data_IF_729560656184
#
_entry.id   IF_729560656184
#
_cell.length_a   1.000
_cell.length_b   1.000
_cell.length_c   1.000
_cell.angle_alpha   90.00
_cell.angle_beta   90.00
_cell.angle_gamma   90.00
#
_symmetry.space_group_name_H-M   'P 1'
#
loop_
_entity.id
_entity.type
_entity.pdbx_description
1 polymer ?
#
# COMPACT_ATOMS: atom_id res chain seq x y z
N UNK A 1 3.19 -1.84 -21.66
CA UNK A 1 2.87 -0.55 -22.08
C UNK A 1 1.43 -0.87 -23.25
N UNK A 2 0.25 0.48 -23.15
CA UNK A 2 0.09 0.23 -24.47
C UNK A 2 0.32 1.17 -25.43
N UNK A 3 -0.42 1.79 -26.36
CA UNK A 3 0.12 2.89 -27.56
C UNK A 3 -0.19 4.44 -26.73
N UNK A 4 -0.10 5.24 -27.37
CA UNK A 4 -0.25 6.45 -26.75
C UNK A 4 -1.11 7.23 -27.17
N UNK A 5 -1.63 6.77 -28.51
CA UNK A 5 -2.55 7.28 -29.39
C UNK A 5 -3.81 6.62 -28.47
N UNK A 6 -3.95 5.75 -27.66
CA UNK A 6 -4.94 4.97 -26.37
C UNK A 6 -5.27 5.97 -25.26
N UNK A 7 -4.23 7.02 -24.64
CA UNK A 7 -4.51 7.34 -23.80
C UNK A 7 -5.33 8.14 -23.21
N UNK A 8 -5.68 8.95 -24.14
CA UNK A 8 -6.62 9.83 -24.41
C UNK A 8 -7.92 9.39 -24.25
N UNK A 9 -8.53 7.89 -25.14
CA UNK A 9 -9.47 7.06 -24.87
C UNK A 9 -9.60 6.55 -23.42
N UNK A 10 -8.49 5.73 -22.99
CA UNK A 10 -8.64 5.21 -21.76
C UNK A 10 -9.23 6.30 -20.76
N UNK A 11 -8.29 7.32 -20.41
CA UNK A 11 -8.74 8.67 -19.74
C UNK A 11 -10.52 8.86 -19.58
N UNK A 12 -10.97 9.05 -20.91
CA UNK A 12 -12.03 9.55 -21.25
C UNK A 12 -13.29 8.00 -20.92
N UNK A 13 -12.87 7.28 -20.81
CA UNK A 13 -13.73 5.97 -20.82
C UNK A 13 -13.77 4.79 -19.99
N UNK A 14 -12.35 4.82 -19.33
CA UNK A 14 -12.33 4.16 -18.22
C UNK A 14 -13.34 4.35 -17.06
N UNK A 15 -13.92 3.15 -16.39
CA UNK A 15 -14.83 3.46 -15.50
C UNK A 15 -14.23 3.75 -13.72
N UNK A 16 -15.07 4.78 -13.63
CA UNK A 16 -14.47 5.25 -11.97
C UNK A 16 -14.61 4.14 -10.61
N UNK A 17 -13.73 3.97 -10.47
CA UNK A 17 -13.12 3.06 -9.22
C UNK A 17 -14.72 2.92 -8.32
N UNK A 18 -14.96 1.66 -7.91
CA UNK A 18 -16.20 1.65 -7.13
C UNK A 18 -15.60 0.61 -6.08
N UNK A 19 -15.81 0.83 -4.77
CA UNK A 19 -14.98 0.14 -3.87
C UNK A 19 -15.93 -2.08 -4.06
N UNK A 20 -16.77 -2.29 -4.42
CA UNK A 20 -17.56 -3.47 -4.59
C UNK A 20 -17.09 -4.10 -5.92
N UNK A 21 -17.14 -2.86 -7.02
CA UNK A 21 -17.02 -3.55 -8.57
C UNK A 21 -15.86 -3.88 -8.62
N UNK A 22 -14.85 -2.25 -8.50
CA UNK A 22 -13.46 -2.88 -8.90
C UNK A 22 -12.54 -4.08 -8.83
N UNK A 23 -11.84 -5.15 -9.58
CA UNK A 23 -11.45 -6.16 -9.23
C UNK A 23 -10.15 -5.72 -8.46
N UNK A 24 -9.65 -6.70 -7.75
CA UNK A 24 -7.98 -5.95 -7.60
C UNK A 24 -6.65 -7.02 -8.83
N UNK A 25 -5.76 -5.88 -8.74
CA UNK A 25 -5.26 -6.39 -9.61
C UNK A 25 -3.64 -6.75 -9.38
N UNK A 26 -2.63 -8.18 -9.31
CA UNK A 26 -1.70 -8.42 -8.60
C UNK A 26 -1.71 -8.48 -7.17
N UNK A 27 -2.67 -8.72 -6.51
CA UNK A 27 -2.70 -8.75 -5.04
C UNK A 27 -3.47 -10.55 -4.55
N UNK A 28 -4.02 -11.33 -5.68
CA UNK A 28 -4.38 -12.79 -5.19
C UNK A 28 -5.57 -12.78 -4.94
N UNK A 29 -5.64 -14.03 -4.71
CA UNK A 29 -6.97 -14.55 -4.26
C UNK A 29 -7.79 -14.72 -2.58
N UNK A 30 -7.05 -14.06 -2.32
CA UNK A 30 -6.97 -13.94 -0.59
C UNK A 30 -7.87 -12.70 -0.43
N UNK A 31 -7.01 -11.68 -0.71
CA UNK A 31 -7.62 -10.25 -0.34
C UNK A 31 -8.70 -10.42 -1.55
N UNK A 32 -8.91 -10.87 -2.68
CA UNK A 32 -9.90 -10.44 -3.44
C UNK A 32 -11.43 -11.80 -3.03
N UNK A 33 -11.48 -12.20 -2.09
CA UNK A 33 -12.35 -12.89 -1.26
C UNK A 33 -12.38 -12.24 0.23
N UNK A 34 -11.60 -11.89 0.81
CA UNK A 34 -11.73 -11.25 1.92
C UNK A 34 -12.29 -10.33 1.54
N UNK A 35 -12.33 -8.56 0.66
CA UNK A 35 -13.01 -7.70 0.45
C UNK A 35 -14.60 -7.71 0.36
N UNK A 36 -15.00 -8.97 0.01
CA UNK A 36 -16.04 -9.52 -0.10
C UNK A 36 -16.98 -9.93 0.82
N UNK A 37 -16.17 -10.14 2.56
CA UNK A 37 -16.74 -10.75 3.28
C UNK A 37 -17.72 -9.88 4.23
N UNK A 38 -18.72 -10.05 4.86
CA UNK A 38 -19.90 -9.90 4.97
C UNK A 38 -19.11 -8.69 6.19
N UNK A 39 -19.54 -7.43 6.62
CA UNK A 39 -18.48 -6.59 7.16
C UNK A 39 -17.61 -6.05 7.27
N UNK A 40 -16.88 -6.56 6.01
CA UNK A 40 -15.43 -5.91 5.39
C UNK A 40 -15.92 -4.35 4.94
N UNK A 41 -15.08 -3.51 5.08
CA UNK A 41 -15.05 -1.84 4.65
C UNK A 41 -13.69 -2.25 3.70
N UNK A 42 -13.93 -1.00 2.51
CA UNK A 42 -12.70 -0.93 1.64
C UNK A 42 -12.38 0.63 1.64
N UNK A 43 -11.48 1.36 1.47
CA UNK A 43 -11.26 2.47 1.50
C UNK A 43 -11.41 3.03 0.01
N UNK A 44 -11.97 4.39 -0.22
CA UNK A 44 -12.22 4.87 -1.57
C UNK A 44 -10.90 5.39 -2.43
N UNK A 45 -9.64 4.92 -2.10
CA UNK A 45 -8.32 5.61 -3.22
C UNK A 45 -8.67 4.25 -4.15
N UNK A 46 -8.27 5.53 -5.50
CA UNK A 46 -8.67 3.93 -6.80
C UNK A 46 -8.05 3.69 -7.06
N UNK A 47 -6.74 3.66 -6.71
CA UNK A 47 -5.47 2.63 -7.15
C UNK A 47 -4.83 2.17 -5.87
N UNK A 48 -4.65 2.66 -4.57
CA UNK A 48 -4.25 2.03 -3.46
C UNK A 48 -5.22 1.63 -2.56
N UNK A 49 -6.39 1.20 -3.15
CA UNK A 49 -7.56 1.12 -1.67
C UNK A 49 -6.73 -0.35 -0.81
N UNK A 50 -7.31 0.19 -0.03
CA UNK A 50 -7.16 -1.22 1.57
C UNK A 50 -8.36 -1.80 1.92
N UNK A 51 -8.54 -2.62 2.30
CA UNK A 51 -9.66 -3.75 2.89
C UNK A 51 -9.21 -4.15 4.08
N UNK A 52 -10.33 -3.99 5.27
CA UNK A 52 -10.10 -4.12 6.43
C UNK A 52 -11.37 -4.50 7.45
N UNK A 53 -11.50 -5.29 8.26
CA UNK A 53 -12.65 -5.94 9.05
C UNK A 53 -12.28 -6.03 10.68
N UNK A 54 -13.35 -6.11 11.48
CA UNK A 54 -13.34 -5.48 13.06
C UNK A 54 -13.54 -4.84 13.59
N UNK A 55 -12.35 -4.36 15.21
CA UNK A 55 -12.96 -3.58 16.06
C UNK A 55 -12.61 -2.23 15.04
N UNK A 56 -11.74 -2.10 14.48
CA UNK A 56 -10.71 -0.34 13.83
C UNK A 56 -10.88 -0.48 12.89
N UNK A 57 -11.89 -1.47 11.67
CA UNK A 57 -11.89 -0.73 10.56
C UNK A 57 -12.38 0.32 9.62
N UNK A 58 -13.00 1.03 10.94
CA UNK A 58 -13.51 2.33 10.32
C UNK A 58 -12.54 3.18 10.62
N UNK A 59 -12.07 3.29 11.29
CA UNK A 59 -10.53 4.14 12.02
C UNK A 59 -9.88 3.91 10.72
N UNK A 60 -9.10 2.98 10.77
CA UNK A 60 -7.83 2.41 9.73
C UNK A 60 -8.57 3.18 8.06
N UNK A 61 -9.52 2.75 7.94
CA UNK A 61 -10.05 3.30 6.45
C UNK A 61 -10.62 4.64 6.29
N UNK A 62 -10.77 5.41 7.60
CA UNK A 62 -11.35 6.65 7.48
C UNK A 62 -10.67 7.02 6.50
N UNK A 63 -10.73 8.63 5.50
CA UNK A 63 -10.65 9.87 5.20
C UNK A 63 -9.19 9.16 4.15
N UNK A 64 -9.15 8.48 3.46
CA UNK A 64 -7.52 7.74 2.84
C UNK A 64 -7.47 8.73 1.47
N UNK A 65 -6.31 9.47 2.03
CA UNK A 65 -6.33 10.37 0.80
C UNK A 65 -6.06 9.97 -0.41
N UNK A 66 -6.24 11.02 -0.97
CA UNK A 66 -5.84 10.32 -3.13
C UNK A 66 -4.73 11.20 -2.79
N UNK A 67 -3.88 11.78 -2.52
CA UNK A 67 -2.13 12.66 -2.40
C UNK A 67 -1.55 11.45 -1.47
N UNK A 68 -0.41 10.86 -2.29
CA UNK A 68 0.51 10.24 -1.26
C UNK A 68 -0.25 9.12 -0.56
N UNK A 69 -1.27 8.29 -1.50
CA UNK A 69 -2.19 7.35 -0.72
C UNK A 69 -1.88 6.38 0.01
N UNK A 70 0.18 6.20 -0.19
CA UNK A 70 0.68 4.90 1.06
C UNK A 70 1.17 6.16 2.19
N UNK A 71 1.19 6.97 2.26
CA UNK A 71 1.90 8.28 3.65
C UNK A 71 0.67 8.14 4.72
N UNK A 72 0.94 9.48 5.03
CA UNK A 72 0.58 9.78 6.60
C UNK A 72 -1.01 9.49 6.21
N UNK A 73 -1.94 10.53 5.22
CA UNK A 73 -3.35 10.11 5.64
C UNK A 73 -3.67 8.94 4.53
N UNK A 74 -3.25 7.83 5.02
CA UNK A 74 -3.16 6.58 4.31
C UNK A 74 -3.40 5.45 5.92
N UNK A 75 -4.25 4.25 5.27
CA UNK A 75 -4.33 3.17 6.24
C UNK A 75 -3.20 2.65 6.46
N UNK A 76 -2.31 2.71 5.87
CA UNK A 76 -0.79 1.86 6.60
C UNK A 76 0.06 3.11 7.79
N UNK A 77 -0.42 4.34 8.29
CA UNK A 77 -0.33 5.06 8.73
C UNK A 77 -1.29 4.70 9.83
N UNK A 78 -2.14 4.95 10.03
CA UNK A 78 -3.22 4.61 11.28
C UNK A 78 -2.64 2.76 11.36
N UNK A 79 -2.50 1.90 10.89
CA UNK A 79 -2.05 0.32 11.62
C UNK A 79 -0.85 1.17 12.44
N UNK A 80 -0.15 1.74 11.86
CA UNK A 80 0.97 2.03 12.66
C UNK A 80 0.86 2.76 13.72
N UNK A 81 0.14 3.53 13.77
CA UNK A 81 -0.48 4.39 15.22
C UNK A 81 -0.99 3.16 16.18
N UNK A 82 -1.73 2.31 15.53
CA UNK A 82 -2.17 1.08 16.17
C UNK A 82 -0.85 0.43 16.64
N UNK A 83 0.05 0.89 16.41
CA UNK A 83 0.92 -0.79 16.80
C UNK A 83 0.70 -1.93 16.13
N UNK A 84 0.37 -2.36 15.02
CA UNK A 84 -0.51 -3.30 14.29
C UNK A 84 0.66 -3.86 13.88
N UNK A 85 0.69 -5.36 13.04
CA UNK A 85 1.33 -6.11 12.79
C UNK A 85 1.85 -6.52 11.14
N UNK A 86 2.46 -6.68 10.70
CA UNK A 86 2.59 -7.39 9.22
C UNK A 86 2.71 -8.88 8.87
N UNK A 87 2.16 -9.51 8.50
CA UNK A 87 1.95 -11.05 8.22
C UNK A 87 2.29 -11.27 6.70
N UNK A 88 3.82 -11.56 6.67
CA UNK A 88 4.17 -12.04 5.13
C UNK A 88 3.54 -13.62 5.09
N UNK A 89 2.36 -14.44 4.16
CA UNK A 89 1.76 -15.41 4.14
C UNK A 89 2.88 -16.03 3.12
N UNK A 90 3.69 -16.62 2.77
CA UNK A 90 4.32 -17.48 1.72
C UNK A 90 4.54 -16.75 0.33
N UNK A 91 4.68 -15.36 0.98
CA UNK A 91 5.63 -14.18 0.10
C UNK A 91 7.00 -13.24 0.62
N UNK A 92 8.09 -12.41 0.18
CA UNK A 92 8.90 -12.05 1.05
C UNK A 92 8.52 -10.86 1.06
N UNK A 93 9.07 -9.59 1.21
CA UNK A 93 9.35 -8.29 1.99
C UNK A 93 8.93 -7.29 0.15
N UNK A 94 9.28 -8.12 -0.78
CA UNK A 94 9.02 -7.14 -1.86
C UNK A 94 6.98 -6.99 -2.25
N UNK A 95 6.67 -7.95 -1.16
CA UNK A 95 5.00 -7.52 -1.61
C UNK A 95 4.65 -6.72 0.63
N UNK A 96 5.45 -6.37 0.86
CA UNK A 96 5.44 -5.56 1.99
C UNK A 96 5.46 -3.98 1.96
N UNK A 97 3.52 -4.11 1.44
CA UNK A 97 3.47 -2.46 1.23
C UNK A 97 3.03 -1.13 2.33
N UNK A 98 4.15 -2.14 3.35
CA UNK A 98 3.84 -0.93 5.03
C UNK A 98 5.56 0.04 4.57
N UNK A 99 6.50 -0.76 3.73
CA UNK A 99 7.59 -0.13 3.48
C UNK A 99 7.41 1.10 2.35
N UNK A 100 6.55 1.23 2.07
CA UNK A 100 5.97 2.56 1.13
C UNK A 100 5.54 3.79 2.08
N UNK A 101 4.97 3.52 3.71
CA UNK A 101 4.87 4.94 4.40
C UNK A 101 6.18 4.92 4.65
N UNK A 102 7.56 4.52 4.92
CA UNK A 102 8.81 4.67 5.53
C UNK A 102 9.57 5.56 3.82
N UNK A 103 8.81 4.90 2.92
CA UNK A 103 9.36 6.05 1.59
C UNK A 103 8.79 7.02 1.52
N UNK A 104 7.74 7.69 2.13
CA UNK A 104 6.96 9.07 2.34
C UNK A 104 7.61 9.48 3.60
N UNK A 105 8.15 9.00 4.10
CA UNK A 105 8.50 9.57 5.76
C UNK A 105 10.09 9.81 5.59
N UNK A 106 11.06 9.22 5.11
CA UNK A 106 12.14 9.29 4.43
C UNK A 106 12.89 10.58 3.66
N UNK A 107 13.73 11.44 4.03
CA UNK A 107 14.30 12.33 3.44
C UNK A 107 15.89 11.52 2.41
N UNK A 108 15.25 10.68 1.22
CA UNK A 108 16.44 10.52 0.88
C UNK A 108 16.56 11.13 -0.24
N UNK A 109 18.17 11.38 -1.48
CA UNK A 109 18.09 11.98 -2.79
C UNK A 109 17.29 12.10 -3.64
N UNK A 110 17.23 11.41 -4.15
CA UNK A 110 16.31 10.10 -5.14
C UNK A 110 15.10 10.31 -5.06
N UNK A 111 14.39 10.66 -4.11
CA UNK A 111 13.14 10.75 -3.93
C UNK A 111 12.23 11.66 -4.91
N UNK A 112 11.39 10.96 -5.46
CA UNK A 112 10.94 12.12 -6.64
C UNK A 112 9.23 11.76 -6.63
N UNK A 113 8.36 12.83 -6.89
CA UNK A 113 7.21 12.83 -7.22
C UNK A 113 6.98 12.39 -8.25
N UNK A 114 5.43 12.49 -8.64
CA UNK A 114 5.09 12.04 -10.00
C UNK A 114 3.70 12.41 -9.86
N UNK A 115 2.67 12.19 -11.08
CA UNK A 115 1.58 12.94 -11.26
C UNK A 115 0.83 11.81 -11.38
N UNK A 116 -0.34 10.37 -10.85
CA UNK A 116 -1.01 10.00 -10.93
C UNK A 116 -1.96 10.40 -11.57
N UNK A 117 -3.37 10.13 -12.04
CA UNK A 117 -4.20 9.94 -12.09
C UNK A 117 -5.55 8.87 -12.57
N UNK A 118 -6.66 9.15 -12.23
CA UNK A 118 -7.27 7.37 -12.06
C UNK A 118 -9.15 8.51 -11.92
N UNK A 119 -9.79 7.64 -12.43
CA UNK A 119 -11.10 7.82 -12.82
C UNK A 119 -11.89 7.86 -11.92
N UNK A 120 -12.64 9.28 -10.71
CA UNK A 120 -13.30 8.72 -9.43
C UNK A 120 -14.87 9.43 -9.98
N UNK A 121 -15.63 9.60 -8.54
CA UNK A 121 -17.09 10.21 -8.64
C UNK A 121 -16.83 11.65 -8.12
N UNK A 122 -17.34 12.29 -8.63
CA UNK A 122 -17.24 14.06 -7.70
C UNK A 122 -18.26 14.32 -8.02
N UNK A 123 -19.23 14.96 -6.94
CA UNK A 123 -20.55 14.66 -7.09
C UNK A 123 -21.80 14.04 -7.93
N UNK A 124 -21.57 12.83 -8.25
CA UNK A 124 -21.99 11.92 -8.97
C UNK A 124 -21.75 11.91 -10.38
N UNK A 125 -21.02 12.46 -10.61
CA UNK A 125 -19.85 12.43 -11.88
C UNK A 125 -18.72 12.11 -11.96
N UNK A 126 -18.83 11.14 -13.42
CA UNK A 126 -17.04 10.40 -13.36
C UNK A 126 -16.08 11.81 -13.93
N UNK A 127 -14.72 11.85 -13.12
CA UNK A 127 -13.81 13.09 -13.78
C UNK A 127 -12.70 11.89 -13.51
N UNK A 128 -12.11 12.37 -14.71
CA UNK A 128 -10.47 12.31 -14.25
C UNK A 128 -9.66 13.04 -13.62
N UNK A 129 -9.20 12.42 -12.22
CA UNK A 129 -8.64 13.52 -11.34
C UNK A 129 -7.22 12.67 -11.36
N UNK A 130 -6.31 14.15 -11.45
CA UNK A 130 -4.99 13.85 -11.20
C UNK A 130 -4.33 14.38 -9.68
N UNK A 131 -3.38 13.78 -9.22
CA UNK A 131 -3.01 13.88 -8.09
C UNK A 131 -1.45 13.40 -7.85
N UNK A 132 -0.99 14.34 -6.47
CA UNK A 132 0.43 13.71 -6.64
C UNK A 132 0.74 12.43 -6.13
N UNK A 133 1.65 11.68 -6.60
CA UNK A 133 2.27 10.07 -5.10
C UNK A 133 3.72 10.32 -5.73
N UNK A 134 4.21 9.18 -4.76
CA UNK A 134 5.22 9.39 -4.75
C UNK A 134 6.11 7.91 -6.27
N UNK A 135 6.97 8.24 -7.00
CA UNK A 135 7.84 7.25 -7.63
C UNK A 135 7.84 6.07 -6.69
N UNK A 136 7.11 4.92 -6.61
CA UNK A 136 7.07 4.27 -5.77
C UNK A 136 7.78 2.91 -6.15
N UNK A 137 9.07 2.64 -4.86
CA UNK A 137 10.29 1.52 -5.40
C UNK A 137 10.51 0.81 -4.56
N UNK A 138 10.10 -0.68 -4.66
CA UNK A 138 10.20 -1.97 -3.56
C UNK A 138 11.66 -2.78 -4.02
N UNK A 139 12.09 -2.24 -5.29
CA UNK A 139 13.56 -3.36 -5.30
C UNK A 139 14.30 -3.46 -4.00
N UNK A 140 14.71 -2.69 -3.16
CA UNK A 140 15.56 -3.16 -2.08
C UNK A 140 15.01 -3.24 -0.71
N UNK A 141 13.57 -3.83 -0.99
CA UNK A 141 12.54 -4.03 0.25
C UNK A 141 13.14 -5.40 1.15
N UNK A 142 13.67 -6.19 -0.04
CA UNK A 142 14.27 -7.65 0.28
C UNK A 142 15.42 -7.20 1.69
N UNK A 143 16.50 -6.57 1.26
CA UNK A 143 17.72 -5.85 1.22
C UNK A 143 17.49 -5.26 2.68
N UNK A 144 17.12 -4.77 2.75
CA UNK A 144 16.28 -3.99 4.02
C UNK A 144 15.48 -4.71 5.16
N UNK A 145 14.44 -5.52 4.21
CA UNK A 145 14.08 -5.96 5.93
C UNK A 145 14.91 -7.38 6.44
N UNK A 146 15.66 -7.56 5.41
CA UNK A 146 16.86 -8.96 5.99
C UNK A 146 17.91 -8.17 6.75
N UNK A 147 17.92 -7.02 6.76
CA UNK A 147 18.94 -5.92 7.43
C UNK A 147 18.50 -5.29 9.09
N UNK A 148 16.97 -5.11 8.99
CA UNK A 148 16.20 -5.40 9.58
C UNK A 148 15.97 -6.28 10.67
N UNK A 149 15.62 -7.67 10.10
CA UNK A 149 15.89 -8.61 10.68
C UNK A 149 17.11 -9.23 11.32
N UNK A 150 18.36 -8.80 10.77
CA UNK A 150 19.58 -9.26 11.50
C UNK A 150 19.99 -8.50 12.58
N UNK A 151 19.70 -7.68 12.49
CA UNK A 151 20.34 -6.19 13.20
C UNK A 151 19.14 -6.48 14.88
N UNK A 152 18.01 -6.09 14.76
CA UNK A 152 16.95 -6.25 15.63
C UNK A 152 16.17 -7.30 16.05
N UNK A 153 16.12 -8.63 15.48
CA UNK A 153 15.67 -9.97 15.60
C UNK A 153 14.36 -10.05 15.64
N UNK A 154 14.07 -8.75 15.21
CA UNK A 154 12.33 -8.31 15.44
C UNK A 154 10.97 -9.02 14.55
N UNK A 155 11.73 -10.07 13.42
CA UNK A 155 11.12 -10.85 12.45
C UNK A 155 10.90 -12.30 13.28
N UNK A 156 9.43 -12.71 13.45
CA UNK A 156 9.16 -14.16 13.86
C UNK A 156 8.74 -14.73 12.67
N UNK A 157 9.88 -15.61 12.20
CA UNK A 157 10.05 -16.40 10.57
C UNK A 157 9.32 -17.84 11.43
N UNK A 158 8.25 -18.40 10.87
CA UNK A 158 7.73 -19.63 11.40
C UNK A 158 6.83 -20.24 9.63
N UNK A 159 6.02 -21.27 9.65
CA UNK A 159 4.88 -21.71 8.74
C UNK A 159 3.80 -21.94 8.79
N UNK A 160 3.09 -21.45 8.18
CA UNK A 160 1.17 -22.18 7.61
C UNK A 160 1.54 -23.30 7.02
N UNK A 161 1.49 -24.19 7.61
CA UNK A 161 1.04 -25.72 6.57
C UNK A 161 2.38 -26.00 6.06
N UNK A 162 2.38 -25.36 4.60
CA UNK A 162 3.93 -25.50 3.63
C UNK A 162 4.45 -24.05 3.45
N UNK A 163 3.82 -23.07 4.07
CA UNK A 163 3.83 -22.11 3.28
C UNK A 163 4.65 -20.67 4.42
N UNK A 164 5.90 -20.67 4.15
CA UNK A 164 6.93 -20.34 5.01
C UNK A 164 5.75 -18.28 5.28
N UNK A 165 5.81 -18.11 6.96
CA UNK A 165 5.67 -16.84 7.25
C UNK A 165 6.68 -16.04 7.78
N UNK A 166 6.27 -15.01 7.57
CA UNK A 166 7.15 -13.95 9.13
C UNK A 166 5.42 -12.74 9.61
N UNK A 167 5.92 -12.77 10.71
CA UNK A 167 5.47 -12.07 11.31
C UNK A 167 6.11 -10.75 11.90
N UNK A 168 5.56 -9.31 11.15
CA UNK A 168 6.66 -8.17 11.62
C UNK A 168 6.19 -7.19 12.15
N UNK A 169 6.52 -6.39 13.39
CA UNK A 169 5.99 -5.77 14.17
C UNK A 169 5.78 -4.19 12.94
N UNK A 170 4.75 -4.17 12.45
CA UNK A 170 4.86 -2.69 11.72
C UNK A 170 5.73 -1.22 11.98
N UNK A 171 5.55 -1.08 13.11
CA UNK A 171 5.95 0.48 13.21
C UNK A 171 7.56 0.29 13.41
N UNK A 172 8.30 -1.09 14.25
CA UNK A 172 9.29 -0.75 14.16
C UNK A 172 10.07 -1.22 12.79
N UNK A 173 9.62 -1.83 12.04
CA UNK A 173 9.91 -1.89 10.38
C UNK A 173 10.08 -0.47 10.05
N UNK A 174 8.65 0.04 9.91
CA UNK A 174 8.75 1.72 8.98
C UNK A 174 10.25 2.50 9.28
N UNK A 175 10.39 2.80 11.38
CA UNK A 175 11.00 3.70 11.53
C UNK A 175 12.35 3.28 11.23
N UNK A 176 12.89 1.80 11.16
CA UNK A 176 13.91 0.83 10.98
C UNK A 176 14.09 1.74 9.28
N UNK A 177 12.90 1.37 8.29
CA UNK A 177 13.05 1.69 6.81
C UNK A 177 13.42 3.05 6.62
N UNK A 178 12.70 4.29 7.55
CA UNK A 178 12.78 5.35 6.93
C UNK A 178 14.89 5.83 7.11
N UNK A 179 15.06 5.58 8.44
CA UNK A 179 16.62 5.24 8.83
C UNK A 179 17.25 4.76 7.55
N UNK A 180 17.39 3.41 7.44
CA UNK A 180 17.69 2.59 5.94
C UNK A 180 17.73 3.37 5.24
N UNK A 181 16.47 4.03 4.47
CA UNK A 181 16.60 4.40 3.01
C UNK A 181 17.34 5.84 2.93
N UNK A 182 16.97 6.72 3.87
CA UNK A 182 17.76 7.91 4.45
C UNK A 182 19.51 7.75 3.84
N UNK A 183 20.03 6.57 4.43
CA UNK A 183 21.54 6.29 4.29
C UNK A 183 21.67 5.52 3.15
N UNK A 184 20.74 4.65 2.01
CA UNK A 184 21.24 3.74 1.25
C UNK A 184 21.18 4.40 -0.37
N UNK A 185 19.85 5.08 -0.10
CA UNK A 185 18.91 5.29 -1.59
C UNK A 185 19.56 6.93 -1.67
N UNK A 186 19.48 6.97 -2.93
CA UNK A 186 20.62 8.00 -3.70
C UNK A 186 19.26 9.15 -4.63
#
# INVERSE_FOLDING_TARGET
PVPESWWQRIREQMPAYDPDLTPLRGMGIIPDCFRKQKGVKRSDHPIHSFAAWGKQKDEIMYGHSLEMGLGEDSPLARIYDLGGHVLLLGVGNLNNTSLHLAECRASYAGKKETIGGAPIMVDGVRQWVEFKELDWNSDDFVDLAEQFGQETGLITYGHIASAAAQLIPQREIVDYAVNWMERNRK
#
